data_IF_542250786850
#
_entry.id   IF_542250786850
#
_cell.length_a   1.000
_cell.length_b   1.000
_cell.length_c   1.000
_cell.angle_alpha   90.00
_cell.angle_beta   90.00
_cell.angle_gamma   90.00
#
_symmetry.space_group_name_H-M   'P 1'
#
loop_
_entity.id
_entity.type
_entity.pdbx_description
1 polymer ?
#
# COMPACT_ATOMS: atom_id res chain seq x y z
N UNK A 1 5.33 -2.30 -16.85
CA UNK A 1 4.53 -1.66 -15.52
C UNK A 1 3.66 -2.81 -14.94
N UNK A 2 2.73 -2.68 -15.54
CA UNK A 2 1.32 -3.31 -15.44
C UNK A 2 1.39 -5.21 -15.42
N UNK A 3 1.91 -5.67 -16.63
CA UNK A 3 2.23 -7.37 -16.31
C UNK A 3 3.16 -8.10 -15.20
N UNK A 4 4.07 -6.82 -14.51
CA UNK A 4 4.56 -7.49 -13.28
C UNK A 4 4.12 -7.04 -11.88
N UNK A 5 2.40 -6.67 -11.55
CA UNK A 5 1.26 -5.76 -10.73
C UNK A 5 0.71 -7.47 -11.22
N UNK A 6 0.25 -7.53 -12.10
CA UNK A 6 -0.31 -9.00 -12.56
C UNK A 6 0.27 -9.93 -12.33
N UNK A 7 1.68 -10.10 -12.01
CA UNK A 7 2.26 -11.32 -12.16
C UNK A 7 2.60 -11.52 -10.37
N UNK A 8 2.94 -10.63 -10.28
CA UNK A 8 3.06 -10.49 -8.69
C UNK A 8 1.81 -11.04 -7.35
N UNK A 9 0.64 -10.10 -8.03
CA UNK A 9 -0.87 -10.72 -7.62
C UNK A 9 -0.83 -12.20 -7.81
N UNK A 10 -1.16 -12.54 -9.19
CA UNK A 10 -1.33 -13.64 -9.25
C UNK A 10 -0.66 -14.95 -8.48
N UNK A 11 0.77 -14.89 -8.23
CA UNK A 11 1.00 -15.83 -7.49
C UNK A 11 1.26 -15.86 -5.99
N UNK A 12 0.16 -14.40 -5.39
CA UNK A 12 -0.18 -14.22 -4.17
C UNK A 12 -1.56 -14.53 -3.94
N UNK A 13 -2.47 -14.66 -4.93
CA UNK A 13 -3.96 -15.47 -5.48
C UNK A 13 -3.55 -16.95 -5.46
N UNK A 14 -2.66 -17.17 -6.02
CA UNK A 14 -2.86 -19.17 -5.94
C UNK A 14 -1.93 -19.61 -4.57
N UNK A 15 -1.34 -18.72 -3.82
CA UNK A 15 -0.43 -19.05 -2.50
C UNK A 15 -0.95 -18.59 -1.43
N UNK A 16 -1.83 -17.91 -0.89
CA UNK A 16 -1.92 -16.92 -0.41
C UNK A 16 -1.64 -17.27 1.09
N UNK A 17 -2.27 -18.50 1.37
CA UNK A 17 -1.61 -19.37 2.77
C UNK A 17 -0.61 -18.84 3.16
N UNK A 18 0.56 -19.30 2.11
CA UNK A 18 2.06 -19.25 2.27
C UNK A 18 2.48 -17.69 2.42
N UNK A 19 1.90 -16.58 1.22
CA UNK A 19 2.73 -15.65 1.10
C UNK A 19 2.02 -14.16 1.69
N UNK A 20 0.40 -14.69 2.38
CA UNK A 20 0.14 -13.62 3.11
C UNK A 20 0.69 -12.96 4.47
N UNK A 21 1.49 -14.29 5.13
CA UNK A 21 2.33 -13.75 6.42
C UNK A 21 3.69 -12.41 5.84
N UNK A 22 4.38 -13.00 4.49
CA UNK A 22 5.13 -12.25 3.75
C UNK A 22 4.47 -11.10 3.70
N UNK A 23 3.41 -10.69 2.83
CA UNK A 23 3.55 -9.21 2.11
C UNK A 23 2.50 -8.65 3.24
N UNK A 24 1.74 -9.04 4.34
CA UNK A 24 1.08 -8.35 5.41
C UNK A 24 1.78 -8.57 6.81
N UNK A 25 1.01 -8.83 7.73
CA UNK A 25 1.66 -9.04 9.11
C UNK A 25 2.21 -10.92 9.77
N UNK A 26 3.70 -10.95 10.11
CA UNK A 26 4.07 -9.78 10.78
C UNK A 26 5.00 -9.48 9.68
N UNK A 27 5.34 -9.52 8.63
CA UNK A 27 6.83 -9.23 7.93
C UNK A 27 6.25 -7.59 7.70
N UNK A 28 5.37 -7.25 6.94
CA UNK A 28 4.70 -5.94 7.19
C UNK A 28 5.53 -4.69 7.99
N UNK A 29 5.44 -5.42 9.39
CA UNK A 29 5.77 -4.50 10.75
C UNK A 29 7.41 -4.20 10.84
N UNK A 30 7.68 -4.90 10.82
CA UNK A 30 9.35 -4.73 10.35
C UNK A 30 9.75 -4.01 9.14
N UNK A 31 9.02 -4.00 8.05
CA UNK A 31 9.18 -3.26 6.87
C UNK A 31 8.91 -1.86 6.72
N UNK A 32 7.59 -1.52 7.42
CA UNK A 32 7.51 -0.24 8.60
C UNK A 32 8.69 0.28 8.95
N UNK A 33 9.39 -0.29 10.11
CA UNK A 33 10.54 -0.12 10.89
C UNK A 33 11.24 0.18 10.01
N UNK A 34 11.51 -0.36 8.90
CA UNK A 34 13.52 0.26 8.05
C UNK A 34 12.62 0.67 6.51
N UNK A 35 11.42 1.25 6.44
CA UNK A 35 11.02 1.39 5.19
C UNK A 35 11.88 2.62 4.68
N UNK A 36 12.53 3.54 5.14
CA UNK A 36 13.22 4.47 4.38
C UNK A 36 14.54 3.61 4.15
N UNK A 37 15.13 2.98 4.82
CA UNK A 37 16.21 1.98 4.40
C UNK A 37 15.97 0.95 3.18
N UNK A 38 14.64 0.63 3.11
CA UNK A 38 14.01 -0.55 2.04
C UNK A 38 13.93 0.39 0.65
N UNK A 39 13.38 1.85 0.49
CA UNK A 39 12.80 2.43 0.27
C UNK A 39 13.18 2.19 -1.24
N UNK A 40 12.53 1.42 -2.54
CA UNK A 40 13.17 1.63 -4.15
C UNK A 40 12.21 2.21 -5.18
N UNK A 41 11.14 2.81 -4.50
CA UNK A 41 10.40 3.47 -5.82
C UNK A 41 8.63 3.69 -4.89
N UNK A 42 8.16 4.96 -5.42
CA UNK A 42 6.90 5.46 -4.54
C UNK A 42 5.31 4.24 -5.12
N UNK A 43 4.84 4.00 -3.92
CA UNK A 43 3.76 3.07 -4.02
C UNK A 43 3.09 4.37 -3.19
N UNK A 44 1.38 4.63 -4.25
CA UNK A 44 0.39 5.26 -3.74
C UNK A 44 0.72 6.66 -3.79
N UNK A 45 -0.33 7.71 -2.93
CA UNK A 45 -0.16 8.93 -2.93
C UNK A 45 0.22 9.25 -1.36
N UNK A 46 1.36 10.81 -1.17
CA UNK A 46 1.39 11.40 -0.18
C UNK A 46 1.12 12.51 0.19
N UNK A 47 0.90 12.94 0.90
CA UNK A 47 0.14 14.22 1.55
C UNK A 47 0.81 14.72 2.96
N UNK A 48 0.68 15.79 2.87
CA UNK A 48 1.30 16.22 3.82
C UNK A 48 0.62 17.70 4.17
N UNK A 49 0.38 18.30 5.38
CA UNK A 49 0.00 18.81 5.83
C UNK A 49 0.21 20.55 5.31
N UNK A 50 1.17 20.70 4.77
CA UNK A 50 1.65 21.62 3.53
C UNK A 50 0.93 21.89 2.24
N UNK A 51 0.03 20.96 2.02
CA UNK A 51 -0.65 20.62 1.21
C UNK A 51 -2.13 20.91 0.40
N UNK A 52 -2.20 21.56 1.82
CA UNK A 52 -4.16 22.08 2.62
C UNK A 52 -3.76 22.74 1.12
N UNK A 53 -5.62 22.63 0.30
CA UNK A 53 -5.84 23.58 -0.13
C UNK A 53 -5.31 23.02 -1.95
N UNK A 54 -4.15 21.98 -2.14
CA UNK A 54 -4.00 21.71 -3.10
C UNK A 54 -4.61 20.44 -3.47
N UNK A 55 -4.43 18.94 -1.83
CA UNK A 55 -4.71 17.86 -2.16
C UNK A 55 -5.60 17.32 -3.61
N UNK A 56 -6.92 18.36 -3.82
CA UNK A 56 -7.80 18.25 -4.66
C UNK A 56 -7.26 18.02 -6.09
N UNK A 57 -6.12 19.18 -6.67
CA UNK A 57 -5.43 19.31 -7.15
C UNK A 57 -4.51 17.60 -8.01
N UNK A 58 -4.11 17.53 -6.60
CA UNK A 58 -3.04 16.56 -6.76
C UNK A 58 -3.58 15.06 -6.75
N UNK A 59 -4.95 14.75 -6.77
CA UNK A 59 -5.55 13.72 -6.70
C UNK A 59 -5.61 13.24 -8.28
N UNK A 60 -5.74 14.29 -8.94
CA UNK A 60 -5.84 14.44 -10.45
C UNK A 60 -4.24 13.89 -11.10
N UNK A 61 -3.43 13.93 -10.12
CA UNK A 61 -2.36 13.03 -10.54
C UNK A 61 -2.35 11.78 -10.71
N UNK A 62 -3.14 11.22 -10.09
CA UNK A 62 -3.19 9.46 -9.97
C UNK A 62 -3.57 9.29 -11.42
N UNK A 63 -2.99 7.84 -11.99
CA UNK A 63 -2.76 7.66 -13.24
C UNK A 63 -3.93 6.95 -13.98
N UNK A 64 -5.05 6.16 -13.19
CA UNK A 64 -6.37 5.57 -13.24
C UNK A 64 -7.63 7.18 -12.87
N UNK A 65 -8.49 6.90 -13.94
CA UNK A 65 -9.31 7.71 -14.03
C UNK A 65 -10.89 7.18 -12.89
N UNK A 66 -10.50 5.10 -12.67
CA UNK A 66 -11.37 4.80 -11.76
C UNK A 66 -10.94 4.52 -10.77
N UNK A 67 -11.13 4.78 -9.23
CA UNK A 67 -11.01 4.17 -8.06
C UNK A 67 -12.45 3.71 -7.44
N UNK A 68 -11.94 2.49 -6.86
CA UNK A 68 -12.91 1.65 -5.89
C UNK A 68 -12.51 2.07 -4.58
N UNK A 69 -11.11 1.64 -4.42
CA UNK A 69 -10.91 1.76 -3.11
C UNK A 69 -9.62 2.53 -2.70
N UNK A 70 -9.83 2.99 -1.41
CA UNK A 70 -8.57 3.81 -0.94
C UNK A 70 -8.42 3.14 0.23
N UNK A 71 -6.95 2.93 0.75
CA UNK A 71 -6.72 2.61 2.44
C UNK A 71 -5.82 3.87 2.88
N UNK A 72 -6.06 4.38 3.47
CA UNK A 72 -5.51 5.37 4.29
C UNK A 72 -4.78 5.46 5.66
N UNK A 73 -3.45 5.83 5.97
CA UNK A 73 -2.97 6.14 6.79
C UNK A 73 -2.22 7.24 7.63
N UNK A 74 -2.73 7.74 8.65
CA UNK A 74 -1.39 9.06 9.16
C UNK A 74 0.06 8.62 9.53
N UNK A 75 -0.21 6.87 9.38
CA UNK A 75 1.27 6.46 10.19
C UNK A 75 0.93 6.75 12.00
N UNK A 76 0.06 7.63 12.74
CA UNK A 76 0.56 7.18 14.07
C UNK A 76 0.20 6.40 15.06
N UNK A 77 -0.19 5.07 14.44
CA UNK A 77 -0.39 4.29 14.98
C UNK A 77 -0.02 2.76 14.18
N UNK A 78 1.16 2.51 14.01
CA UNK A 78 1.29 0.96 13.13
C UNK A 78 1.03 0.04 14.05
N UNK A 79 0.05 -0.89 13.79
CA UNK A 79 0.26 -2.32 14.96
C UNK A 79 0.17 -2.29 16.03
N UNK A 80 1.17 -3.23 16.93
CA UNK A 80 1.66 -2.52 18.19
C UNK A 80 3.21 -1.70 17.88
N UNK A 81 3.73 -0.93 16.72
CA UNK A 81 5.05 -0.33 16.69
C UNK A 81 5.12 1.11 17.39
N UNK A 82 3.70 1.69 16.97
CA UNK A 82 3.48 3.26 17.33
C UNK A 82 3.43 4.06 16.21
N UNK A 83 3.76 4.91 16.53
CA UNK A 83 4.12 6.27 15.47
C UNK A 83 5.24 5.28 14.61
N UNK A 84 5.31 5.48 13.43
CA UNK A 84 6.40 5.41 12.47
C UNK A 84 6.07 6.53 10.95
N UNK A 85 5.15 7.40 11.41
CA UNK A 85 4.69 8.59 10.38
C UNK A 85 4.51 8.07 8.93
N UNK A 86 5.30 8.46 8.13
CA UNK A 86 5.00 7.85 6.85
C UNK A 86 6.15 6.90 6.22
N UNK A 87 6.88 6.03 7.13
CA UNK A 87 6.91 4.86 6.86
C UNK A 87 5.80 3.62 7.22
N UNK A 88 5.08 4.22 7.58
CA UNK A 88 3.35 3.24 7.43
C UNK A 88 2.86 2.96 6.21
N UNK A 89 3.64 3.52 5.45
CA UNK A 89 3.02 3.43 4.07
C UNK A 89 2.90 2.01 3.70
N UNK A 90 4.00 1.27 4.02
CA UNK A 90 3.95 -0.60 3.86
C UNK A 90 2.96 -0.88 4.79
N UNK A 91 1.37 -0.89 5.47
CA UNK A 91 0.58 -1.11 5.80
C UNK A 91 -0.91 -0.90 4.42
N UNK A 92 -1.61 0.39 4.17
CA UNK A 92 -2.31 0.15 3.10
C UNK A 92 -1.67 -0.48 1.79
N UNK A 93 0.04 -0.01 1.30
CA UNK A 93 -0.02 -1.33 0.17
C UNK A 93 -0.29 -2.64 0.26
N UNK A 94 0.31 -3.24 1.70
CA UNK A 94 -0.16 -4.39 1.61
C UNK A 94 -1.64 -4.89 1.87
N UNK A 95 -2.50 -3.65 2.65
CA UNK A 95 -3.90 -4.27 2.76
C UNK A 95 -4.57 -4.40 1.52
N UNK A 96 -4.14 -3.62 0.44
CA UNK A 96 -4.48 -3.35 -0.89
C UNK A 96 -4.45 -4.89 -1.51
N UNK A 97 -2.38 -5.22 -1.57
CA UNK A 97 -2.92 -6.37 -1.85
C UNK A 97 -3.16 -7.67 -1.15
N UNK A 98 -3.73 -7.47 -0.31
CA UNK A 98 -4.60 -8.98 0.21
C UNK A 98 -5.98 -8.71 0.12
N UNK A 99 -6.79 -7.60 -0.58
CA UNK A 99 -7.94 -7.20 -0.95
C UNK A 99 -8.38 -7.58 -1.90
N UNK A 100 -7.18 -7.44 -3.09
CA UNK A 100 -6.91 -8.20 -4.28
C UNK A 100 -7.06 -9.43 -4.41
N UNK A 101 -5.96 -9.99 -3.39
CA UNK A 101 -5.68 -11.47 -3.57
C UNK A 101 -7.12 -12.45 -2.78
N UNK A 102 -7.61 -11.46 -1.64
CA UNK A 102 -8.59 -12.59 -1.61
C UNK A 102 -10.20 -12.47 -1.25
N UNK A 103 -10.53 -11.06 -1.84
CA UNK A 103 -11.66 -10.67 -2.40
C UNK A 103 -11.62 -10.66 -3.89
N UNK A 104 -10.93 -10.91 -4.76
CA UNK A 104 -10.82 -10.73 -5.92
C UNK A 104 -11.33 -9.01 -6.63
N UNK A 105 -10.67 -8.32 -6.03
CA UNK A 105 -10.88 -6.79 -6.59
C UNK A 105 -9.68 -6.60 -7.46
N UNK A 106 -10.24 -5.71 -8.48
CA UNK A 106 -9.60 -5.03 -9.90
C UNK A 106 -8.16 -4.43 -9.18
N UNK A 107 -7.06 -4.85 -9.32
CA UNK A 107 -5.83 -3.94 -8.69
C UNK A 107 -5.67 -2.78 -9.34
N UNK A 108 -6.33 -2.38 -11.04
CA UNK A 108 -6.53 -1.21 -11.49
C UNK A 108 -7.64 -0.07 -10.70
N UNK A 109 -8.45 -0.59 -9.80
CA UNK A 109 -9.33 0.10 -9.77
C UNK A 109 -9.28 -0.22 -8.25
#
# INVERSE_FOLDING_TARGET
>A
MKLLICLSLQVLIDNIKEFAPIVYTPTVGLICENYGGLYRRPRGMYFSAKDQGEMMSMIHNWPSKQVDMIVVTDGSRILGLGDLGIQGIGIPIGKLDIYVAAAGINPQR
#
